data_IF_162767966114
#
_entry.id   IF_162767966114
#
_cell.length_a   1.000
_cell.length_b   1.000
_cell.length_c   1.000
_cell.angle_alpha   90.00
_cell.angle_beta   90.00
_cell.angle_gamma   90.00
#
_symmetry.space_group_name_H-M   'P 1'
#
loop_
_entity.id
_entity.type
_entity.pdbx_description
1 polymer ?
#
# COMPACT_ATOMS: atom_id res chain seq x y z
N UNK A 1 3.36 -8.73 10.39
CA UNK A 1 3.71 -9.61 9.10
C UNK A 1 5.47 -9.74 8.99
N UNK A 2 5.86 -8.48 8.66
CA UNK A 2 7.13 -8.18 7.95
C UNK A 2 8.29 -9.04 8.94
N UNK A 3 7.65 -8.27 10.44
CA UNK A 3 8.98 -8.50 11.28
C UNK A 3 8.73 -9.79 12.14
N UNK A 4 7.48 -10.39 12.39
CA UNK A 4 6.84 -11.52 13.33
C UNK A 4 7.34 -12.65 12.58
N UNK A 5 7.09 -12.51 11.30
CA UNK A 5 6.85 -13.63 10.18
C UNK A 5 7.96 -14.10 9.54
N UNK A 6 8.01 -12.83 8.77
CA UNK A 6 9.41 -12.95 7.88
C UNK A 6 10.40 -12.33 8.25
N UNK A 7 10.72 -11.92 9.79
CA UNK A 7 12.04 -11.77 10.06
C UNK A 7 12.70 -10.69 9.59
N UNK A 8 11.58 -9.76 9.49
CA UNK A 8 12.69 -8.67 8.34
C UNK A 8 12.79 -7.11 9.31
N UNK A 9 13.76 -6.48 9.86
CA UNK A 9 13.99 -5.44 10.25
C UNK A 9 12.99 -4.20 9.96
N UNK A 10 11.83 -4.15 11.13
CA UNK A 10 11.02 -3.08 10.50
C UNK A 10 10.95 -2.13 11.49
N UNK A 11 10.73 -0.75 11.28
CA UNK A 11 10.28 0.62 12.59
C UNK A 11 9.11 0.62 11.96
N UNK A 12 7.99 0.96 12.98
CA UNK A 12 6.80 1.69 12.71
C UNK A 12 7.03 3.09 12.63
N UNK A 13 6.25 3.70 11.35
CA UNK A 13 6.39 5.10 11.43
C UNK A 13 4.85 6.07 12.03
N UNK A 14 5.40 6.87 12.53
CA UNK A 14 3.78 7.83 12.53
C UNK A 14 3.77 8.42 11.74
N UNK A 15 1.91 8.43 11.86
CA UNK A 15 1.92 9.70 10.54
C UNK A 15 1.98 11.20 10.44
N UNK A 16 2.64 11.41 11.58
CA UNK A 16 2.44 13.06 11.39
C UNK A 16 4.28 12.96 11.64
N UNK A 17 5.68 11.79 11.31
CA UNK A 17 6.55 11.84 11.13
C UNK A 17 7.02 12.47 9.63
N UNK A 18 7.58 13.31 9.48
CA UNK A 18 8.48 14.02 8.33
C UNK A 18 9.67 13.03 7.25
N UNK A 19 10.16 12.05 8.00
CA UNK A 19 10.79 11.45 7.34
C UNK A 19 11.15 10.14 7.71
N UNK A 20 11.31 9.02 6.57
CA UNK A 20 11.41 7.87 6.57
C UNK A 20 12.69 7.26 7.55
N UNK A 21 13.43 8.36 7.79
CA UNK A 21 14.97 7.81 7.65
C UNK A 21 15.61 6.70 6.70
N UNK A 22 16.60 5.98 7.42
CA UNK A 22 17.05 4.66 6.49
C UNK A 22 16.93 3.72 5.94
N UNK A 23 15.79 3.66 5.15
CA UNK A 23 14.65 2.25 4.56
C UNK A 23 14.57 1.96 3.56
N UNK A 24 14.82 1.18 3.23
CA UNK A 24 14.68 0.44 1.61
C UNK A 24 13.55 0.27 0.95
N UNK A 25 12.71 -0.26 1.82
CA UNK A 25 10.65 0.24 1.37
C UNK A 25 9.65 0.18 2.29
N UNK A 26 9.32 0.68 2.41
CA UNK A 26 7.63 1.41 2.64
C UNK A 26 6.81 0.60 2.05
N UNK A 27 6.10 0.53 3.25
CA UNK A 27 4.71 -0.46 3.53
C UNK A 27 3.27 -0.13 4.13
N UNK A 28 2.34 0.60 3.29
CA UNK A 28 1.57 1.08 4.12
C UNK A 28 0.30 0.04 4.22
N UNK A 29 -0.09 -0.27 5.28
CA UNK A 29 -0.85 -1.09 5.64
C UNK A 29 -1.98 -1.45 5.45
N UNK A 30 -3.12 -1.77 5.38
CA UNK A 30 -4.43 -1.55 5.03
C UNK A 30 -5.34 -1.42 6.25
N UNK A 31 -6.75 -1.27 6.34
CA UNK A 31 -7.43 -0.96 7.36
C UNK A 31 -8.70 -0.14 7.42
N UNK A 32 -8.74 0.78 7.82
CA UNK A 32 -9.65 2.08 8.10
C UNK A 32 -9.68 3.77 8.27
N UNK A 33 -8.45 3.71 7.38
CA UNK A 33 -7.59 5.09 7.88
C UNK A 33 -8.76 6.01 8.28
N UNK A 34 -9.07 6.76 9.17
CA UNK A 34 -9.62 7.68 9.61
C UNK A 34 -10.88 7.17 9.55
N UNK A 35 -11.48 5.93 10.14
CA UNK A 35 -12.65 5.41 9.68
C UNK A 35 -13.04 5.41 8.24
N UNK A 36 -12.10 5.58 7.32
CA UNK A 36 -12.93 5.92 6.34
C UNK A 36 -14.18 7.03 5.65
N UNK A 37 -14.20 8.29 6.83
CA UNK A 37 -15.63 9.21 7.65
C UNK A 37 -15.42 9.56 5.83
N UNK A 38 -14.70 10.16 5.41
CA UNK A 38 -14.80 10.94 4.09
C UNK A 38 -15.24 9.97 2.67
N UNK A 39 -14.08 9.99 2.49
CA UNK A 39 -13.76 8.70 1.28
C UNK A 39 -12.24 7.56 1.85
N UNK A 40 -12.17 6.69 1.33
CA UNK A 40 -11.21 5.28 1.82
C UNK A 40 -10.19 6.28 1.63
N UNK A 41 -8.94 6.10 2.10
CA UNK A 41 -7.34 7.11 2.32
C UNK A 41 -7.53 8.23 2.38
N UNK A 42 -8.75 9.06 1.76
CA UNK A 42 -8.99 10.56 1.81
C UNK A 42 -7.90 11.60 2.33
N UNK A 43 -8.19 11.29 3.73
CA UNK A 43 -7.43 12.14 4.71
C UNK A 43 -6.25 11.39 5.03
N UNK A 44 -6.02 10.42 4.88
CA UNK A 44 -4.43 10.21 4.90
C UNK A 44 -3.07 10.27 4.33
N UNK A 45 -4.19 10.72 2.94
CA UNK A 45 -2.95 11.62 2.25
C UNK A 45 -2.17 12.63 2.34
N UNK A 46 -3.17 13.37 3.35
CA UNK A 46 -2.05 14.85 3.79
C UNK A 46 -1.70 14.76 4.95
N UNK A 47 -1.41 13.65 5.66
CA UNK A 47 -0.65 12.92 6.29
C UNK A 47 0.56 13.24 6.40
N UNK A 48 1.59 14.12 7.41
CA UNK A 48 3.03 14.72 6.86
C UNK A 48 4.08 13.59 6.42
N UNK A 49 3.87 12.16 7.06
CA UNK A 49 4.97 11.38 6.37
C UNK A 49 4.60 10.96 4.79
N UNK A 50 3.20 11.43 4.30
CA UNK A 50 3.33 11.34 3.04
C UNK A 50 3.87 11.92 1.42
N UNK A 51 4.47 13.11 2.36
CA UNK A 51 5.35 14.18 1.74
C UNK A 51 6.89 13.18 1.47
N UNK A 52 7.38 12.60 2.57
CA UNK A 52 8.58 11.75 2.77
C UNK A 52 8.42 10.80 1.70
N UNK A 53 7.13 9.95 1.57
CA UNK A 53 7.03 9.01 1.25
C UNK A 53 6.86 8.43 -0.35
N UNK A 54 6.11 10.42 -0.41
CA UNK A 54 6.38 10.60 -2.05
C UNK A 54 7.79 11.05 -2.73
N UNK A 55 8.77 11.92 -1.64
CA UNK A 55 9.92 11.97 -2.25
C UNK A 55 11.09 10.67 -2.20
N UNK A 56 10.35 9.59 -1.46
CA UNK A 56 11.10 8.26 -1.23
C UNK A 56 10.77 7.41 -2.74
N UNK A 57 9.68 7.24 -3.35
CA UNK A 57 9.10 7.09 -4.54
C UNK A 57 9.75 7.68 -6.00
N UNK A 58 9.88 8.91 -5.72
CA UNK A 58 10.18 9.72 -6.69
C UNK A 58 11.74 9.43 -6.78
N UNK A 59 12.42 9.18 -5.89
CA UNK A 59 13.63 8.39 -5.83
C UNK A 59 13.85 7.70 -6.43
N UNK A 60 13.31 6.73 -6.89
CA UNK A 60 13.24 5.49 -7.35
C UNK A 60 12.88 4.03 -6.05
N UNK A 61 12.38 4.64 -4.75
CA UNK A 61 12.51 3.62 -3.39
C UNK A 61 11.02 3.08 -3.44
N UNK A 62 11.05 1.71 -2.81
CA UNK A 62 10.26 1.04 -3.39
C UNK A 62 8.35 1.18 -2.35
N UNK A 63 7.48 1.38 -2.56
CA UNK A 63 6.37 1.58 -1.91
C UNK A 63 5.26 0.59 -2.26
N UNK A 64 4.85 0.05 -0.88
CA UNK A 64 3.47 -0.97 -1.00
C UNK A 64 2.52 -0.70 -0.81
N UNK A 65 1.34 -0.70 -1.50
CA UNK A 65 0.31 0.08 -0.58
C UNK A 65 -0.78 -1.71 -0.65
N UNK A 66 -1.09 -1.85 0.82
CA UNK A 66 -2.22 -2.88 0.76
C UNK A 66 -3.45 -2.42 1.33
N UNK A 67 -4.19 -2.61 0.41
CA UNK A 67 -5.98 -2.55 0.79
C UNK A 67 -6.23 -1.05 1.04
N UNK A 68 -6.17 -0.62 2.17
CA UNK A 68 -6.60 0.77 2.46
C UNK A 68 -5.42 1.38 2.13
N UNK A 69 -3.96 0.70 1.91
CA UNK A 69 -2.78 1.60 1.64
C UNK A 69 -2.94 1.76 0.10
N UNK A 70 -3.80 0.90 -0.63
CA UNK A 70 -3.46 1.01 -1.82
C UNK A 70 -4.38 2.19 -2.53
N UNK A 71 -5.70 2.61 -1.48
CA UNK A 71 -6.31 3.58 -2.07
C UNK A 71 -5.94 4.76 -1.34
N UNK A 72 -5.02 5.03 -0.32
CA UNK A 72 -3.85 5.52 -0.23
C UNK A 72 -3.09 6.30 -1.36
N UNK A 73 -2.81 5.25 -1.90
CA UNK A 73 -1.68 5.28 -2.71
C UNK A 73 -2.01 6.62 -4.20
N UNK A 74 -3.29 5.56 -4.38
CA UNK A 74 -3.93 6.34 -5.76
C UNK A 74 -4.05 8.43 -5.33
N UNK A 75 -4.52 8.47 -3.84
CA UNK A 75 -5.63 9.31 -3.03
C UNK A 75 -4.15 10.38 -2.90
N UNK A 76 -3.24 10.06 -2.89
CA UNK A 76 -2.11 10.65 -2.78
C UNK A 76 -1.43 11.49 -4.47
N UNK A 77 -1.92 10.33 -5.54
CA UNK A 77 -1.30 10.47 -6.68
C UNK A 77 -0.32 9.72 -7.01
N UNK A 78 0.25 8.58 -5.94
CA UNK A 78 1.71 7.92 -6.47
C UNK A 78 1.09 6.74 -7.21
N UNK A 79 -0.61 6.64 -7.05
CA UNK A 79 -1.12 5.45 -8.41
C UNK A 79 -1.73 5.88 -9.36
N UNK A 80 -2.56 5.55 -10.09
CA UNK A 80 -2.82 6.51 -11.35
C UNK A 80 -4.50 5.79 -11.09
N UNK A 81 -5.32 6.70 -11.27
CA UNK A 81 -6.64 6.31 -10.46
C UNK A 81 -7.60 6.15 -9.76
N UNK A 82 -8.70 6.14 -9.28
CA UNK A 82 -9.37 5.57 -7.96
C UNK A 82 -10.14 4.85 -7.67
N UNK A 83 -10.57 4.61 -6.64
CA UNK A 83 -11.73 3.22 -6.09
C UNK A 83 -12.32 4.07 -5.78
N UNK A 84 -13.91 3.22 -6.17
CA UNK A 84 -14.98 3.25 -6.29
C UNK A 84 -15.70 2.22 -5.00
N UNK A 85 -16.73 2.17 -4.46
CA UNK A 85 -17.56 1.55 -3.51
C UNK A 85 -17.80 0.34 -5.12
N UNK A 86 -18.14 -1.00 -4.35
CA UNK A 86 -18.05 -2.41 -4.92
C UNK A 86 -19.68 -2.05 -5.54
N UNK A 87 -19.79 -2.31 -6.75
CA UNK A 87 -21.19 -2.69 -7.82
C UNK A 87 -21.95 -3.33 -6.73
N UNK A 88 -21.77 -4.32 -6.02
CA UNK A 88 -22.80 -5.05 -4.49
C UNK A 88 -22.79 -4.10 -3.85
N UNK A 89 -22.25 -3.21 -3.60
CA UNK A 89 -22.61 -1.99 -2.40
C UNK A 89 -22.12 -2.82 -1.20
N UNK A 90 -21.63 -3.56 -0.67
CA UNK A 90 -20.97 -5.08 0.20
C UNK A 90 -19.41 -4.54 0.59
N UNK A 91 -19.10 -5.12 1.37
CA UNK A 91 -17.76 -5.50 1.93
C UNK A 91 -17.62 -6.70 1.66
N UNK A 92 -16.73 -7.40 1.10
CA UNK A 92 -16.31 -8.91 0.55
C UNK A 92 -15.52 -9.26 1.39
N UNK A 93 -15.47 -10.06 2.05
CA UNK A 93 -14.29 -11.17 2.65
C UNK A 93 -14.49 -11.94 2.55
N UNK A 94 -13.14 -12.78 1.29
CA UNK A 94 -13.36 -13.96 0.34
C UNK A 94 -11.75 -14.07 0.34
N UNK A 95 -12.09 -15.78 0.24
CA UNK A 95 -10.34 -15.92 -0.29
C UNK A 95 -10.74 -16.13 -1.88
N UNK A 96 -9.94 -15.07 -2.77
CA UNK A 96 -9.95 -14.78 -4.07
C UNK A 96 -9.17 -15.65 -4.91
N UNK A 97 -8.98 -16.14 -6.00
CA UNK A 97 -7.84 -16.43 -6.55
C UNK A 97 -6.92 -15.71 -7.93
N UNK A 98 -5.75 -15.41 -7.42
CA UNK A 98 -5.55 -13.73 -8.19
C UNK A 98 -4.05 -15.19 -9.20
N UNK A 99 -4.15 -14.31 -10.44
CA UNK A 99 -2.91 -14.52 -11.26
C UNK A 99 -2.11 -13.15 -11.11
N UNK A 100 -0.58 -13.33 -11.46
CA UNK A 100 0.20 -12.40 -11.28
C UNK A 100 -0.10 -11.36 -13.11
N UNK A 101 -0.30 -10.19 -13.55
CA UNK A 101 -0.29 -9.47 -14.80
C UNK A 101 1.01 -9.76 -15.55
N UNK A 102 2.04 -9.48 -14.45
CA UNK A 102 3.42 -9.45 -14.81
C UNK A 102 4.35 -9.90 -13.89
N UNK A 103 5.58 -10.39 -14.34
CA UNK A 103 6.67 -10.82 -14.26
C UNK A 103 7.81 -9.45 -13.85
N UNK A 104 7.33 -8.44 -14.02
CA UNK A 104 8.48 -7.51 -14.53
C UNK A 104 8.59 -6.61 -13.25
N UNK A 105 8.03 -6.70 -12.34
CA UNK A 105 7.56 -5.70 -10.55
C UNK A 105 8.53 -6.61 -9.92
N UNK A 106 10.12 -5.51 -8.91
CA UNK A 106 9.80 -6.29 -7.79
C UNK A 106 9.02 -6.95 -6.63
N UNK A 107 8.29 -6.93 -6.79
CA UNK A 107 6.82 -7.76 -5.75
C UNK A 107 6.10 -9.00 -6.53
N UNK A 108 6.00 -9.35 -8.11
CA UNK A 108 5.93 -10.18 -8.49
C UNK A 108 6.95 -11.08 -9.49
N UNK A 109 7.94 -10.50 -9.55
CA UNK A 109 8.95 -11.93 -10.31
C UNK A 109 9.79 -12.68 -9.59
N UNK A 110 9.15 -13.35 -8.63
CA UNK A 110 9.51 -14.70 -7.94
C UNK A 110 8.36 -15.53 -7.96
N UNK A 111 7.06 -14.97 -8.61
CA UNK A 111 5.53 -16.24 -8.73
C UNK A 111 5.98 -16.05 -10.42
N UNK A 112 5.96 -17.63 -9.77
CA UNK A 112 5.63 -18.57 -11.37
C UNK A 112 4.43 -18.36 -12.40
N UNK A 113 4.65 -18.45 -13.32
CA UNK A 113 3.90 -18.17 -14.50
C UNK A 113 2.35 -18.88 -14.26
N UNK A 114 2.71 -20.20 -14.01
CA UNK A 114 1.22 -21.11 -13.83
C UNK A 114 1.05 -21.10 -12.65
N UNK A 115 1.20 -20.03 -11.67
CA UNK A 115 0.89 -19.97 -10.11
C UNK A 115 -0.09 -19.25 -10.27
N UNK A 116 -1.60 -19.88 -9.50
CA UNK A 116 -2.74 -19.10 -9.31
C UNK A 116 -2.53 -19.09 -7.74
N UNK A 117 -2.53 -18.06 -7.02
CA UNK A 117 -2.30 -17.38 -5.67
C UNK A 117 -4.02 -17.44 -5.12
#
# INVERSE_FOLDING_TARGET
>A
VLRNVFGHSTRLLWHKETSLGDTDAVFIPGGFSYGDYLRTGSIARFSPVMQAVKEFADNGGHVLGICNGFQILCEAGLLPGALIRNRSLQFRCEHVWLKPATHGSPFTSQIPEDKLL
#
